data_IF_426537483084
#
_entry.id   IF_426537483084
#
_cell.length_a   1.000
_cell.length_b   1.000
_cell.length_c   1.000
_cell.angle_alpha   90.00
_cell.angle_beta   90.00
_cell.angle_gamma   90.00
#
_symmetry.space_group_name_H-M   'P 1'
#
loop_
_entity.id
_entity.type
_entity.pdbx_description
1 polymer ?
#
# COMPACT_ATOMS: atom_id res chain seq x y z
N UNK A 1 8.40 11.11 -18.81
CA UNK A 1 7.27 10.48 -17.69
C UNK A 1 8.14 9.56 -17.07
N UNK A 2 8.07 9.51 -16.12
CA UNK A 2 8.42 9.23 -14.93
C UNK A 2 7.46 8.56 -13.89
N UNK A 3 7.66 6.81 -13.59
CA UNK A 3 6.52 6.51 -12.66
C UNK A 3 7.10 7.12 -10.89
N UNK A 4 6.53 7.82 -10.23
CA UNK A 4 6.36 7.44 -8.62
C UNK A 4 5.50 6.69 -8.03
N UNK A 5 6.37 6.79 -6.80
CA UNK A 5 4.68 5.84 -5.74
C UNK A 5 5.12 6.33 -4.12
N UNK A 6 3.87 6.25 -3.47
CA UNK A 6 3.92 6.76 -2.01
C UNK A 6 3.12 5.80 -1.54
N UNK A 7 3.40 5.56 0.25
CA UNK A 7 2.00 5.07 0.66
C UNK A 7 1.68 5.40 2.11
N UNK A 8 1.01 5.16 2.91
CA UNK A 8 0.60 5.26 4.37
C UNK A 8 1.18 6.31 4.66
N UNK A 9 0.13 7.63 3.81
CA UNK A 9 0.51 8.86 4.42
C UNK A 9 -0.35 9.68 5.57
N UNK A 10 -1.10 8.60 6.16
CA UNK A 10 -2.33 9.02 7.20
C UNK A 10 -2.33 9.90 7.37
N UNK A 11 -3.66 10.56 6.58
CA UNK A 11 -3.63 11.97 6.74
C UNK A 11 -4.38 12.75 8.09
N UNK A 12 -4.95 11.80 8.76
CA UNK A 12 -5.41 12.27 10.61
C UNK A 12 -4.24 12.89 11.11
N UNK A 13 -2.83 12.51 10.75
CA UNK A 13 -1.91 13.44 10.92
C UNK A 13 -1.71 14.52 10.70
N UNK A 14 -1.86 16.27 11.52
CA UNK A 14 -1.56 17.08 10.60
C UNK A 14 -0.23 17.31 9.75
N UNK A 15 0.50 16.68 10.45
CA UNK A 15 1.89 16.54 9.37
C UNK A 15 2.26 16.21 8.19
N UNK A 16 1.52 15.25 8.13
CA UNK A 16 1.66 14.19 6.97
C UNK A 16 0.77 15.17 6.18
N UNK A 17 -0.38 15.64 6.47
CA UNK A 17 -1.06 16.52 5.62
C UNK A 17 -0.60 17.83 5.25
N UNK A 18 0.31 18.54 5.76
CA UNK A 18 1.02 19.60 5.60
C UNK A 18 1.90 18.44 4.43
N UNK A 19 2.81 17.54 4.58
CA UNK A 19 4.18 17.03 3.81
C UNK A 19 3.14 17.35 2.13
N UNK A 20 1.64 16.63 2.37
CA UNK A 20 1.24 16.37 1.43
C UNK A 20 1.53 17.77 0.32
N UNK A 21 0.52 18.92 1.28
CA UNK A 21 0.91 20.49 0.14
C UNK A 21 1.93 20.18 -0.29
N UNK A 22 3.07 20.02 0.09
CA UNK A 22 4.31 20.56 0.10
C UNK A 22 5.13 19.59 -0.87
N UNK A 23 4.12 18.99 -1.73
CA UNK A 23 4.61 18.12 -2.78
C UNK A 23 5.06 18.85 -4.41
N UNK A 24 5.53 18.69 -4.80
CA UNK A 24 6.30 19.55 -5.67
C UNK A 24 5.24 19.61 -7.02
N UNK A 25 5.26 19.87 -8.44
CA UNK A 25 4.54 19.26 -9.26
C UNK A 25 5.39 18.60 -10.39
N UNK A 26 4.83 17.70 -10.91
CA UNK A 26 5.61 16.85 -11.36
C UNK A 26 4.21 15.71 -12.74
N UNK A 27 3.78 17.55 -13.13
CA UNK A 27 2.82 17.34 -14.03
C UNK A 27 2.78 16.68 -15.70
N UNK A 28 4.22 15.86 -16.38
CA UNK A 28 4.18 14.78 -17.09
C UNK A 28 4.71 13.46 -16.76
N UNK A 29 4.46 13.56 -15.58
CA UNK A 29 4.63 11.73 -14.57
C UNK A 29 3.35 11.21 -14.08
N UNK A 30 3.38 10.15 -13.79
CA UNK A 30 2.55 9.31 -13.19
C UNK A 30 2.59 9.07 -11.67
N UNK A 31 1.75 8.92 -11.08
CA UNK A 31 1.89 9.34 -9.02
C UNK A 31 1.10 7.44 -8.85
N UNK A 32 1.65 6.25 -8.00
CA UNK A 32 0.86 5.58 -7.52
C UNK A 32 1.05 5.66 -5.85
N UNK A 33 -0.13 5.54 -5.38
CA UNK A 33 -0.43 5.99 -4.35
C UNK A 33 -1.24 4.25 -3.50
N UNK A 34 0.35 3.71 -2.62
CA UNK A 34 -0.37 2.22 -2.39
C UNK A 34 -1.14 2.24 -0.82
N UNK A 35 -2.30 2.64 -1.17
CA UNK A 35 -3.05 2.41 0.19
C UNK A 35 -2.60 3.56 1.48
N UNK A 36 -3.53 3.77 2.30
CA UNK A 36 -3.58 4.38 4.02
C UNK A 36 -3.14 5.90 3.45
N UNK A 37 -3.75 6.34 2.66
CA UNK A 37 -4.11 7.56 2.77
C UNK A 37 -4.33 7.96 4.08
N UNK A 38 -5.54 7.98 4.65
CA UNK A 38 -5.99 7.72 6.23
C UNK A 38 -7.75 7.21 6.17
N UNK A 39 -8.14 7.65 7.44
CA UNK A 39 -9.20 6.72 8.05
C UNK A 39 -10.85 7.10 7.30
N UNK A 40 -10.78 8.21 6.79
CA UNK A 40 -11.83 9.64 6.14
C UNK A 40 -11.92 8.98 5.00
N UNK A 41 -13.32 9.30 4.13
CA UNK A 41 -13.61 9.62 2.87
C UNK A 41 -12.89 11.09 2.65
N UNK A 42 -13.04 12.35 3.41
CA UNK A 42 -12.21 13.50 3.43
C UNK A 42 -10.84 13.37 3.18
N UNK A 43 -10.04 12.47 3.61
CA UNK A 43 -8.85 12.10 3.33
C UNK A 43 -8.41 11.53 1.66
N UNK A 44 -9.34 11.02 0.95
CA UNK A 44 -9.23 10.61 0.04
C UNK A 44 -9.78 11.85 -1.02
N UNK A 45 -10.60 12.86 -0.51
CA UNK A 45 -10.92 13.83 -1.76
C UNK A 45 -10.11 14.70 -1.45
N UNK A 46 -9.27 14.69 -0.13
CA UNK A 46 -7.90 16.13 -0.12
C UNK A 46 -6.65 15.26 -1.07
N UNK A 47 -6.06 14.02 -0.95
CA UNK A 47 -5.35 13.77 -1.51
C UNK A 47 -5.55 13.72 -2.84
N UNK A 48 -6.72 12.73 -3.49
CA UNK A 48 -6.97 12.98 -4.81
C UNK A 48 -7.01 14.35 -5.29
N UNK A 49 -7.86 15.25 -4.73
CA UNK A 49 -7.87 16.70 -5.23
C UNK A 49 -6.27 17.44 -5.41
N UNK A 50 -5.64 17.38 -4.50
CA UNK A 50 -3.96 17.45 -4.52
C UNK A 50 -3.55 17.03 -5.68
N UNK A 51 -3.17 15.37 -5.28
CA UNK A 51 -2.18 14.72 -6.53
C UNK A 51 -2.81 14.49 -8.10
N UNK A 52 -3.55 15.07 -8.15
CA UNK A 52 -4.00 15.05 -9.62
C UNK A 52 -3.99 16.09 -10.14
N UNK A 53 -3.88 16.91 -9.61
CA UNK A 53 -3.12 18.42 -10.23
C UNK A 53 -1.99 18.38 -10.13
N UNK A 54 -0.86 17.62 -9.37
CA UNK A 54 0.35 17.22 -9.35
C UNK A 54 0.85 16.20 -10.30
N UNK A 55 0.05 15.79 -10.71
CA UNK A 55 0.72 14.36 -11.63
C UNK A 55 -0.31 14.06 -13.01
N UNK A 56 0.42 13.70 -14.12
CA UNK A 56 -0.90 13.77 -15.47
C UNK A 56 -1.49 12.13 -15.02
N UNK A 57 -1.32 11.70 -14.34
CA UNK A 57 -2.20 10.08 -13.96
C UNK A 57 -1.93 10.04 -12.55
N UNK A 58 -2.77 9.42 -11.83
CA UNK A 58 -2.90 9.14 -10.55
C UNK A 58 -3.23 7.55 -10.64
N UNK A 59 -2.71 6.31 -9.78
CA UNK A 59 -3.27 5.32 -9.61
C UNK A 59 -3.27 5.09 -7.73
N UNK A 60 -4.54 4.95 -7.33
CA UNK A 60 -4.19 4.50 -6.28
C UNK A 60 -5.09 2.59 -5.82
N UNK A 61 -4.76 2.13 -4.67
CA UNK A 61 -5.09 1.04 -3.96
C UNK A 61 -6.20 1.32 -2.95
N UNK A 62 -6.78 0.61 -2.11
CA UNK A 62 -6.69 0.48 -0.85
C UNK A 62 -6.05 0.39 0.38
N UNK A 63 -6.13 0.86 1.37
CA UNK A 63 -4.95 0.14 2.68
C UNK A 63 -6.54 0.01 3.23
N UNK A 64 -6.33 -0.61 4.68
CA UNK A 64 -6.95 -0.54 5.68
C UNK A 64 -7.71 0.50 6.59
N UNK A 65 -6.62 1.42 6.17
CA UNK A 65 -7.27 2.69 7.42
C UNK A 65 -8.25 3.02 6.38
N UNK A 66 -8.42 3.42 4.80
CA UNK A 66 -9.56 3.81 4.22
C UNK A 66 -10.73 2.64 4.31
N UNK A 67 -10.91 1.17 5.10
CA UNK A 67 -11.89 0.23 5.10
C UNK A 67 -12.29 0.16 6.59
N UNK A 68 -11.62 1.05 7.32
CA UNK A 68 -11.65 1.26 8.72
C UNK A 68 -13.37 1.84 9.07
N UNK A 69 -14.49 1.24 9.48
CA UNK A 69 -15.42 1.47 10.29
C UNK A 69 -15.18 2.70 11.45
N UNK A 70 -15.26 4.10 11.46
CA UNK A 70 -15.01 5.06 12.52
C UNK A 70 -15.90 4.70 13.65
N UNK A 71 -15.64 4.55 14.81
CA UNK A 71 -16.51 4.67 16.25
C UNK A 71 -17.05 5.92 16.11
N UNK A 72 -18.28 6.38 16.18
CA UNK A 72 -19.29 7.36 16.13
C UNK A 72 -19.36 8.39 17.28
N UNK A 73 -19.11 9.63 17.09
CA UNK A 73 -19.31 10.53 18.15
C UNK A 73 -20.08 11.25 17.90
N UNK A 74 -21.47 11.27 18.73
CA UNK A 74 -22.64 11.22 18.90
C UNK A 74 -23.08 13.42 19.04
N UNK A 75 -22.39 14.07 18.52
CA UNK A 75 -22.67 15.46 18.48
C UNK A 75 -22.62 16.03 16.82
N UNK A 76 -24.02 15.76 16.48
CA UNK A 76 -24.47 15.62 14.85
C UNK A 76 -24.87 17.21 14.66
N UNK A 77 -24.04 18.56 13.65
CA UNK A 77 -24.81 19.21 12.75
C UNK A 77 -25.39 18.80 11.62
N UNK A 78 -25.87 19.39 11.18
CA UNK A 78 -25.88 19.34 9.19
C UNK A 78 -24.87 20.15 8.72
N UNK A 79 -24.31 19.30 7.19
CA UNK A 79 -23.38 19.23 6.79
C UNK A 79 -22.24 18.07 6.87
N UNK A 80 -21.85 17.22 7.88
CA UNK A 80 -21.26 16.17 8.28
C UNK A 80 -22.12 14.37 7.44
N UNK A 81 -22.58 14.50 6.12
CA UNK A 81 -22.76 13.22 5.51
C UNK A 81 -21.38 12.47 5.16
N UNK A 82 -20.36 12.83 5.16
CA UNK A 82 -18.97 11.50 5.23
C UNK A 82 -19.06 11.44 6.12
N UNK A 83 -18.55 12.19 7.75
CA UNK A 83 -18.45 11.19 8.76
C UNK A 83 -19.61 10.40 8.91
N UNK A 84 -20.68 10.63 8.45
CA UNK A 84 -21.78 9.63 8.73
C UNK A 84 -21.45 8.20 8.00
N UNK A 85 -20.73 8.13 6.69
CA UNK A 85 -20.40 7.48 5.91
C UNK A 85 -19.35 6.61 6.72
N UNK A 86 -17.95 6.70 6.93
CA UNK A 86 -17.52 6.57 7.79
C UNK A 86 -17.79 5.72 8.96
N UNK A 87 -18.57 6.04 9.58
CA UNK A 87 -19.30 5.74 11.14
C UNK A 87 -20.19 3.87 10.12
N UNK A 88 -21.22 4.17 9.22
CA UNK A 88 -21.93 3.52 8.96
C UNK A 88 -21.58 2.35 8.14
N UNK A 89 -20.42 2.69 6.60
CA UNK A 89 -20.29 1.93 6.02
C UNK A 89 -19.23 1.00 6.82
N UNK A 90 -19.00 -0.58 5.99
CA UNK A 90 -18.62 -1.91 6.86
C UNK A 90 -17.89 -2.15 5.31
N UNK A 91 -16.69 -3.04 5.57
CA UNK A 91 -16.41 -4.12 4.53
C UNK A 91 -16.54 -3.26 2.34
N UNK A 92 -16.95 -4.20 2.19
CA UNK A 92 -16.61 -3.88 0.83
C UNK A 92 -18.01 -2.55 0.38
N UNK A 93 -18.76 -2.20 1.58
CA UNK A 93 -19.56 -1.09 1.06
C UNK A 93 -18.79 -0.36 1.32
N UNK A 94 -17.75 0.34 2.26
CA UNK A 94 -17.15 1.15 2.29
C UNK A 94 -15.92 1.03 1.41
N UNK A 95 -15.65 0.03 0.67
CA UNK A 95 -14.56 -0.02 -0.30
C UNK A 95 -15.26 0.80 -1.56
N UNK A 96 -16.47 0.55 -1.89
CA UNK A 96 -17.38 0.64 -2.80
C UNK A 96 -17.10 2.41 -2.95
N UNK A 97 -17.27 2.67 -1.76
CA UNK A 97 -17.67 4.45 -1.67
C UNK A 97 -15.75 5.01 -1.55
N UNK A 98 -14.74 4.53 -1.38
CA UNK A 98 -13.92 5.02 -2.04
C UNK A 98 -13.22 4.68 -3.36
N UNK A 99 -14.09 3.65 -4.00
CA UNK A 99 -13.69 3.71 -5.73
C UNK A 99 -14.95 5.08 -6.20
N UNK A 100 -16.02 5.02 -5.31
CA UNK A 100 -16.60 6.18 -6.39
C UNK A 100 -16.01 7.96 -6.22
N UNK A 101 -15.73 7.89 -4.77
CA UNK A 101 -14.26 8.58 -4.51
C UNK A 101 -13.09 9.09 -5.87
N UNK A 102 -12.54 8.07 -5.54
CA UNK A 102 -11.28 7.67 -6.65
C UNK A 102 -11.96 8.15 -8.48
N UNK A 103 -13.21 7.83 -8.49
CA UNK A 103 -13.54 8.35 -9.63
C UNK A 103 -13.79 9.39 -10.17
N UNK A 104 -14.76 10.29 -8.88
CA UNK A 104 -14.59 11.42 -9.78
C UNK A 104 -13.58 12.64 -9.75
N UNK A 105 -12.16 12.19 -9.07
CA UNK A 105 -11.25 12.99 -9.96
C UNK A 105 -10.37 12.16 -11.20
N UNK A 106 -10.84 10.60 -11.59
CA UNK A 106 -10.39 10.22 -12.34
C UNK A 106 -9.01 9.25 -12.25
N UNK A 107 -8.78 9.08 -10.74
CA UNK A 107 -7.63 7.81 -10.25
C UNK A 107 -8.24 6.61 -10.83
N UNK A 108 -7.01 6.10 -11.14
CA UNK A 108 -6.94 5.16 -11.80
C UNK A 108 -7.01 3.99 -10.48
N UNK A 109 -8.40 2.95 -10.40
CA UNK A 109 -8.39 1.99 -9.16
C UNK A 109 -8.15 0.69 -9.74
N UNK A 110 -8.08 -0.54 -8.60
CA UNK A 110 -8.09 -1.92 -9.14
C UNK A 110 -9.44 -2.49 -9.51
N UNK A 111 -10.31 -1.59 -9.76
CA UNK A 111 -11.99 -2.07 -10.01
C UNK A 111 -11.77 -1.87 -11.93
N UNK A 112 -10.92 -0.34 -12.74
CA UNK A 112 -10.44 0.01 -13.65
C UNK A 112 -9.71 -0.87 -14.58
N UNK A 113 -10.40 -0.45 -15.78
CA UNK A 113 -8.53 -1.64 -16.86
C UNK A 113 -7.21 -0.92 -16.85
N UNK A 114 -6.66 -1.82 -16.50
CA UNK A 114 -4.95 -1.87 -16.04
C UNK A 114 -4.50 -0.95 -17.38
N UNK A 115 -4.14 0.06 -17.20
CA UNK A 115 -3.60 0.88 -18.39
C UNK A 115 -2.14 0.56 -18.41
N UNK A 116 -1.84 0.47 -19.70
CA UNK A 116 -0.31 0.31 -20.62
C UNK A 116 0.11 1.91 -20.50
N UNK A 117 1.19 1.73 -19.46
CA UNK A 117 2.04 2.68 -19.60
C UNK A 117 3.38 2.79 -20.10
N UNK A 118 3.64 4.32 -21.00
CA UNK A 118 4.90 3.87 -22.14
C UNK A 118 5.98 4.96 -21.97
N UNK A 119 6.10 5.78 -20.58
CA UNK A 119 7.40 6.20 -20.23
C UNK A 119 8.47 5.51 -19.59
N UNK A 120 9.85 6.73 -19.22
CA UNK A 120 10.65 5.95 -19.34
C UNK A 120 11.25 4.78 -18.37
N UNK A 121 11.84 3.46 -18.98
CA UNK A 121 11.74 2.50 -18.34
C UNK A 121 10.68 1.38 -19.10
N UNK A 122 9.25 2.08 -19.61
CA UNK A 122 8.41 1.24 -19.97
C UNK A 122 8.62 0.27 -21.38
N UNK A 123 7.70 0.39 -22.37
CA UNK A 123 6.86 0.00 -21.79
C UNK A 123 6.04 -1.45 -20.73
N UNK A 124 5.26 -0.63 -19.74
CA UNK A 124 4.23 -1.71 -18.93
C UNK A 124 2.64 -1.74 -18.60
N UNK A 125 2.84 -2.51 -18.41
CA UNK A 125 0.94 -1.92 -17.66
C UNK A 125 0.90 -2.40 -16.28
N UNK A 126 0.69 -1.18 -15.97
CA UNK A 126 0.20 -0.94 -14.31
C UNK A 126 -0.93 -1.41 -13.80
N UNK A 127 -1.05 -2.30 -12.93
CA UNK A 127 -1.85 -3.39 -12.50
C UNK A 127 -2.41 -2.68 -11.04
N UNK A 128 -3.06 -1.71 -10.59
CA UNK A 128 -3.73 -1.94 -9.02
C UNK A 128 -4.85 -2.81 -8.99
N UNK A 129 -4.14 -3.29 -7.83
CA UNK A 129 -4.59 -5.26 -7.19
C UNK A 129 -5.29 -4.34 -5.67
N UNK A 130 -6.15 -5.16 -5.00
CA UNK A 130 -6.63 -5.19 -3.59
C UNK A 130 -6.80 -6.50 -3.24
N UNK A 131 -6.24 -6.93 -2.54
CA UNK A 131 -5.90 -8.67 -1.55
C UNK A 131 -6.26 -8.66 -0.01
N UNK A 132 -6.38 -7.69 0.86
CA UNK A 132 -6.57 -8.19 1.53
C UNK A 132 -5.32 -8.70 2.24
N UNK A 133 -5.09 -9.94 3.41
CA UNK A 133 -4.53 -10.39 4.06
C UNK A 133 -5.57 -12.07 4.45
N UNK A 134 -5.01 -13.12 4.74
CA UNK A 134 -6.00 -14.29 4.76
C UNK A 134 -4.93 -14.78 6.25
N UNK A 135 -4.06 -14.16 7.05
CA UNK A 135 -3.36 -14.31 8.14
C UNK A 135 -2.77 -15.90 7.71
N UNK A 136 -2.64 -15.89 6.50
CA UNK A 136 -1.42 -16.93 6.39
C UNK A 136 0.22 -17.32 6.36
N UNK A 137 0.13 -15.94 6.55
CA UNK A 137 1.85 -14.95 6.36
C UNK A 137 2.02 -15.30 8.16
N UNK A 138 1.72 -16.78 8.44
CA UNK A 138 2.15 -17.44 9.83
C UNK A 138 3.44 -18.84 9.77
N UNK A 139 3.75 -18.74 10.76
CA UNK A 139 4.46 -20.11 10.86
C UNK A 139 3.72 -21.47 10.15
N UNK A 140 4.53 -22.44 9.27
CA UNK A 140 3.49 -23.60 8.79
C UNK A 140 3.06 -24.16 10.20
N UNK A 141 3.72 -24.43 10.96
CA UNK A 141 3.22 -24.78 12.59
C UNK A 141 2.09 -24.55 13.31
N UNK A 142 1.77 -23.41 12.99
CA UNK A 142 0.65 -22.49 13.47
C UNK A 142 -0.74 -22.57 12.46
N UNK A 143 -1.48 -22.96 12.91
CA UNK A 143 -2.68 -22.95 12.42
C UNK A 143 -4.00 -21.60 12.54
N UNK A 144 -4.94 -21.69 11.36
CA UNK A 144 -5.19 -20.79 11.28
C UNK A 144 -5.93 -19.79 12.77
N UNK A 145 -6.85 -21.03 12.94
CA UNK A 145 -7.68 -21.12 14.17
C UNK A 145 -6.75 -20.38 15.83
N UNK A 146 -5.32 -20.88 15.46
CA UNK A 146 -4.52 -21.18 16.71
C UNK A 146 -3.82 -19.23 16.25
N UNK A 147 -3.82 -18.58 15.26
CA UNK A 147 -2.97 -17.65 14.49
C UNK A 147 -3.21 -16.29 15.20
N UNK A 148 -4.06 -15.87 15.79
CA UNK A 148 -4.45 -14.46 16.39
C UNK A 148 -4.15 -14.75 18.03
N UNK A 149 -4.20 -16.37 18.47
CA UNK A 149 -3.51 -16.62 20.05
C UNK A 149 -1.87 -16.16 20.04
N UNK A 150 -1.58 -16.80 18.52
CA UNK A 150 0.28 -16.83 18.78
C UNK A 150 0.36 -15.66 18.72
N UNK A 151 -0.35 -14.32 18.01
CA UNK A 151 0.18 -13.29 17.57
C UNK A 151 0.11 -12.55 19.21
N UNK A 152 -0.82 -12.97 19.94
CA UNK A 152 -1.02 -12.51 21.48
C UNK A 152 0.10 -12.95 22.34
N UNK A 153 0.35 -13.81 22.27
CA UNK A 153 1.45 -14.51 22.88
C UNK A 153 2.68 -13.20 23.45
N UNK A 154 2.26 -12.32 22.63
CA UNK A 154 3.29 -11.18 21.84
C UNK A 154 2.51 -10.05 22.28
N UNK A 155 2.02 -10.06 22.27
CA UNK A 155 0.83 -8.97 22.56
C UNK A 155 0.62 -7.98 21.36
N UNK A 156 0.59 -8.63 20.09
CA UNK A 156 0.25 -8.26 19.25
C UNK A 156 -0.89 -8.38 18.78
N UNK A 157 -1.86 -7.47 17.91
CA UNK A 157 -2.99 -7.62 17.79
C UNK A 157 -3.20 -5.91 16.91
N UNK A 158 -3.53 -6.90 15.71
CA UNK A 158 -3.79 -5.18 14.75
C UNK A 158 -5.58 -4.45 14.91
N UNK A 159 -5.73 -3.08 14.94
CA UNK A 159 -6.89 -2.21 15.04
C UNK A 159 -7.56 -2.86 13.86
N UNK A 160 -7.46 -3.35 12.64
CA UNK A 160 -8.00 -4.34 11.74
C UNK A 160 -8.98 -4.99 12.72
N UNK A 161 -8.64 -5.87 13.34
CA UNK A 161 -9.50 -6.43 14.24
C UNK A 161 -10.75 -6.17 14.81
N UNK A 162 -10.67 -4.81 15.28
CA UNK A 162 -11.93 -3.97 15.75
C UNK A 162 -12.66 -3.26 14.45
N UNK A 163 -11.51 -2.58 13.47
CA UNK A 163 -12.58 -1.73 13.03
C UNK A 163 -12.42 -2.03 11.46
N UNK A 164 -12.11 -2.83 10.92
CA UNK A 164 -11.69 -3.23 9.51
C UNK A 164 -12.61 -4.35 9.39
N UNK A 165 -14.46 -4.04 9.31
CA UNK A 165 -15.33 -5.40 8.79
C UNK A 165 -15.64 -6.01 7.99
N UNK A 166 -15.42 -7.00 7.66
CA UNK A 166 -15.38 -7.92 6.14
C UNK A 166 -16.86 -7.78 5.21
N UNK A 167 -17.91 -7.22 5.82
CA UNK A 167 -19.20 -7.34 5.43
C UNK A 167 -18.75 -7.04 4.26
N UNK A 168 -20.18 -7.71 2.77
CA UNK A 168 -21.00 -8.41 3.05
C UNK A 168 -20.12 -10.10 3.52
N UNK A 169 -19.01 -10.31 3.69
CA UNK A 169 -17.71 -12.06 3.73
C UNK A 169 -18.10 -12.30 4.62
N UNK A 170 -18.34 -13.44 5.50
CA UNK A 170 -18.16 -14.04 6.70
C UNK A 170 -16.86 -13.85 7.43
N UNK A 171 -15.87 -13.61 6.88
CA UNK A 171 -14.68 -13.34 7.43
C UNK A 171 -13.62 -12.58 6.60
N UNK A 172 -12.33 -11.94 6.91
CA UNK A 172 -11.89 -11.25 5.90
C UNK A 172 -10.43 -12.12 5.19
N UNK A 173 -10.58 -13.38 5.47
CA UNK A 173 -10.32 -14.71 4.99
C UNK A 173 -10.95 -14.71 3.89
N UNK A 174 -12.54 -14.44 3.49
CA UNK A 174 -12.90 -14.91 2.47
C UNK A 174 -13.07 -13.81 1.73
N UNK A 175 -13.35 -12.53 2.31
CA UNK A 175 -13.17 -11.42 1.65
C UNK A 175 -11.86 -11.73 0.66
N UNK A 176 -10.92 -11.81 1.58
CA UNK A 176 -9.26 -11.85 0.42
C UNK A 176 -9.29 -12.70 -0.50
N UNK A 177 -10.01 -14.08 -0.10
CA UNK A 177 -10.25 -15.24 -1.37
C UNK A 177 -10.72 -14.67 -2.59
N UNK A 178 -12.30 -13.66 -2.27
CA UNK A 178 -13.16 -13.35 -3.15
C UNK A 178 -11.83 -12.39 -4.23
N UNK A 179 -11.04 -11.68 -3.26
CA UNK A 179 -10.51 -10.17 -3.79
C UNK A 179 -9.06 -11.27 -4.49
N UNK A 180 -8.29 -12.50 -4.15
CA UNK A 180 -7.31 -12.41 -4.79
C UNK A 180 -7.83 -13.13 -6.13
N UNK A 181 -8.80 -13.86 -6.45
CA UNK A 181 -9.59 -14.75 -7.28
C UNK A 181 -9.52 -13.95 -8.32
N UNK A 182 -10.62 -12.56 -8.03
CA UNK A 182 -10.62 -11.31 -9.03
C UNK A 182 -9.38 -11.04 -9.92
N UNK A 183 -9.04 -10.52 -8.69
CA UNK A 183 -6.93 -10.11 -9.15
C UNK A 183 -5.98 -11.26 -10.09
N UNK A 184 -6.66 -12.41 -9.82
CA UNK A 184 -5.51 -13.32 -10.33
C UNK A 184 -6.31 -13.86 -12.03
N UNK A 185 -8.13 -13.61 -12.32
CA UNK A 185 -8.45 -14.06 -13.44
C UNK A 185 -8.11 -12.56 -14.44
N UNK A 186 -7.88 -11.28 -13.48
CA UNK A 186 -7.27 -10.13 -14.82
C UNK A 186 -6.05 -9.96 -14.88
N UNK A 187 -4.92 -10.53 -14.21
CA UNK A 187 -3.85 -10.36 -14.23
C UNK A 187 -3.47 -11.83 -15.35
N UNK A 188 -4.22 -12.85 -15.53
CA UNK A 188 -3.59 -13.79 -16.19
C UNK A 188 -4.20 -13.30 -17.81
N UNK A 189 -5.41 -12.78 -17.67
CA UNK A 189 -5.74 -11.83 -19.21
C UNK A 189 -5.04 -11.30 -19.70
N UNK A 190 -4.41 -10.62 -18.56
CA UNK A 190 -3.54 -9.08 -18.67
C UNK A 190 -2.11 -9.88 -19.53
N UNK A 191 -1.75 -10.46 -18.91
CA UNK A 191 0.07 -11.25 -18.83
C UNK A 191 0.02 -12.10 -20.16
N UNK A 192 -0.76 -12.27 -20.79
CA UNK A 192 -1.12 -12.74 -22.16
C UNK A 192 -0.76 -11.87 -23.58
N UNK A 193 -0.55 -10.41 -22.73
CA UNK A 193 -0.44 -9.61 -23.70
C UNK A 193 0.97 -9.31 -24.13
N UNK A 194 1.79 -10.14 -23.04
CA UNK A 194 3.26 -10.20 -23.33
C UNK A 194 4.31 -8.89 -23.18
N UNK A 195 3.52 -7.79 -22.20
CA UNK A 195 3.71 -6.67 -22.06
C UNK A 195 4.22 -6.78 -20.43
N UNK A 196 5.43 -6.26 -19.58
CA UNK A 196 5.67 -6.74 -18.28
C UNK A 196 4.63 -5.70 -17.86
N UNK A 197 4.27 -6.49 -16.12
CA UNK A 197 3.36 -5.75 -15.83
C UNK A 197 4.31 -5.10 -13.67
N UNK A 198 3.42 -4.27 -13.62
CA UNK A 198 4.05 -3.43 -12.35
C UNK A 198 2.99 -3.81 -11.44
N UNK A 199 2.80 -5.09 -10.49
CA UNK A 199 1.55 -5.12 -9.82
C UNK A 199 1.89 -3.84 -8.36
N UNK A 200 0.76 -3.21 -8.41
CA UNK A 200 0.43 -2.31 -6.98
C UNK A 200 -0.32 -2.92 -6.32
N UNK A 201 -0.26 -2.75 -4.64
CA UNK A 201 -0.91 -3.40 -4.02
C UNK A 201 -0.75 -2.98 -2.48
N UNK A 202 -1.41 -2.54 -1.89
CA UNK A 202 -1.23 -2.07 0.02
C UNK A 202 -0.21 -3.26 -0.04
N UNK A 203 -0.70 -4.08 0.68
CA UNK A 203 -0.51 -5.69 1.38
C UNK A 203 0.91 -6.24 0.28
N UNK A 204 2.11 -6.30 1.17
CA UNK A 204 3.04 -6.96 0.61
C UNK A 204 2.42 -8.42 -0.28
N UNK A 205 2.83 -8.62 -1.30
CA UNK A 205 2.38 -10.02 -2.16
C UNK A 205 3.40 -11.37 -2.22
N UNK A 206 4.45 -11.15 -0.60
CA UNK A 206 5.07 -12.04 -0.49
C UNK A 206 5.60 -11.80 0.62
N UNK A 207 5.58 -13.19 1.67
CA UNK A 207 6.00 -13.42 2.85
C UNK A 207 7.33 -12.43 3.50
N UNK A 208 7.96 -13.44 2.52
CA UNK A 208 9.77 -13.21 2.80
C UNK A 208 10.32 -11.59 2.51
N UNK A 209 9.47 -10.80 2.08
CA UNK A 209 9.77 -9.21 1.94
C UNK A 209 9.45 -8.57 3.20
N UNK A 210 8.62 -9.15 4.57
CA UNK A 210 8.28 -8.64 5.29
C UNK A 210 9.23 -8.95 6.70
N UNK A 211 10.09 -7.46 6.97
CA UNK A 211 10.52 -7.69 7.58
C UNK A 211 10.56 -6.65 8.91
N UNK A 212 9.96 -6.80 10.32
CA UNK A 212 9.28 -6.02 10.56
C UNK A 212 9.95 -6.30 12.46
N UNK A 213 11.19 -6.40 12.31
CA UNK A 213 11.51 -6.81 13.56
C UNK A 213 11.42 -6.65 14.96
N UNK A 214 10.46 -5.43 14.84
CA UNK A 214 10.10 -4.91 16.43
C UNK A 214 8.34 -5.50 17.15
N UNK A 215 7.75 -6.00 16.05
CA UNK A 215 6.59 -6.79 15.67
C UNK A 215 6.15 -7.67 14.46
N UNK A 216 7.24 -8.83 15.09
CA UNK A 216 7.18 -9.82 13.47
C UNK A 216 5.81 -10.54 13.89
N UNK A 217 5.03 -11.06 14.36
CA UNK A 217 4.08 -11.68 14.35
C UNK A 217 2.94 -10.56 13.83
N UNK A 218 2.80 -9.46 13.36
CA UNK A 218 2.39 -8.75 13.00
C UNK A 218 2.13 -9.21 11.17
N UNK A 219 3.00 -9.53 10.52
CA UNK A 219 2.70 -10.52 9.64
C UNK A 219 1.43 -11.19 9.44
N UNK A 220 0.89 -11.53 10.15
CA UNK A 220 -0.86 -12.07 10.31
C UNK A 220 -1.32 -10.86 9.14
N UNK A 221 -1.25 -9.80 9.26
CA UNK A 221 -2.25 -9.10 8.91
C UNK A 221 -1.67 -8.09 7.31
N UNK A 222 -0.33 -8.72 7.16
CA UNK A 222 0.51 -7.86 6.13
C UNK A 222 0.11 -8.93 4.98
N UNK A 223 -0.77 -9.99 3.88
CA UNK A 223 -0.95 -10.28 3.21
C UNK A 223 -1.75 -12.26 2.75
N UNK A 224 -1.16 -12.57 1.65
CA UNK A 224 -1.28 -14.11 1.98
C UNK A 224 -0.47 -14.73 1.22
N UNK A 225 0.19 -16.34 1.36
CA UNK A 225 0.13 -17.11 0.52
C UNK A 225 0.21 -17.02 -0.81
N UNK A 226 -1.24 -16.95 -1.60
CA UNK A 226 -1.72 -17.22 -2.41
C UNK A 226 -1.10 -16.13 -3.60
N UNK A 227 -0.26 -15.43 -3.30
CA UNK A 227 0.33 -14.30 -4.34
C UNK A 227 1.41 -14.62 -4.33
N UNK A 228 2.33 -16.02 -3.36
CA UNK A 228 3.73 -15.57 -3.27
C UNK A 228 4.42 -15.54 -4.67
N UNK A 229 3.62 -16.23 -5.91
CA UNK A 229 4.68 -16.41 -6.73
C UNK A 229 4.08 -15.37 -8.69
N UNK A 230 3.57 -14.48 -7.93
CA UNK A 230 2.44 -13.64 -8.68
C UNK A 230 3.46 -12.80 -9.71
N UNK A 231 4.79 -12.42 -8.96
CA UNK A 231 5.78 -11.53 -9.87
C UNK A 231 6.43 -12.49 -10.93
N UNK A 232 6.40 -13.96 -10.67
CA UNK A 232 7.13 -14.52 -11.85
C UNK A 232 5.83 -14.99 -12.60
N UNK A 233 4.77 -15.62 -12.20
CA UNK A 233 3.56 -16.40 -12.44
C UNK A 233 3.05 -14.80 -13.99
N UNK A 234 3.31 -13.94 -13.51
CA UNK A 234 2.47 -12.78 -14.30
C UNK A 234 3.36 -11.82 -14.74
N UNK A 235 5.41 -12.33 -14.97
CA UNK A 235 5.84 -11.66 -15.59
C UNK A 235 5.95 -10.14 -15.29
N UNK A 236 6.08 -9.55 -13.78
CA UNK A 236 6.11 -8.32 -13.28
C UNK A 236 7.49 -7.95 -13.18
N UNK A 237 7.28 -6.42 -13.98
CA UNK A 237 8.74 -5.87 -14.05
C UNK A 237 9.23 -5.25 -12.44
N UNK A 238 8.01 -5.17 -11.70
CA UNK A 238 8.48 -3.98 -10.35
C UNK A 238 6.84 -4.66 -9.57
N UNK A 239 6.83 -4.80 -8.63
CA UNK A 239 5.85 -4.65 -7.31
C UNK A 239 5.80 -3.90 -6.01
N UNK A 240 5.19 -2.90 -5.66
CA UNK A 240 4.76 -1.59 -5.48
C UNK A 240 3.53 -2.32 -4.34
N UNK A 241 4.25 -2.08 -3.05
CA UNK A 241 3.57 -1.97 -1.79
C UNK A 241 3.77 -0.87 -0.75
N UNK A 242 2.76 -1.11 0.18
CA UNK A 242 3.23 0.06 1.55
C UNK A 242 2.74 -1.05 2.81
N UNK A 243 2.27 -0.37 3.68
CA UNK A 243 1.90 -1.46 4.99
C UNK A 243 2.60 -1.91 6.02
N UNK A 244 3.74 -2.03 5.64
CA UNK A 244 4.90 -1.80 6.83
C UNK A 244 5.71 -1.01 7.68
N UNK A 245 5.50 0.27 6.82
CA UNK A 245 6.12 0.99 7.58
C UNK A 245 7.58 0.68 7.25
N UNK A 246 7.97 0.39 6.81
CA UNK A 246 9.40 0.06 6.39
C UNK A 246 10.10 -0.17 4.96
N UNK A 247 10.22 1.57 4.35
CA UNK A 247 10.94 1.86 3.14
C UNK A 247 12.24 0.79 3.08
N UNK A 248 11.82 0.15 2.05
CA UNK A 248 13.08 -1.07 1.42
C UNK A 248 12.80 -1.26 -0.13
N UNK A 249 13.70 -2.11 -0.56
CA UNK A 249 13.63 -2.46 -2.00
C UNK A 249 14.26 -4.31 -1.16
N UNK A 250 13.52 -5.21 -2.11
CA UNK A 250 14.02 -6.78 -2.09
C UNK A 250 13.96 -6.53 -3.74
N UNK A 251 15.04 -7.93 -4.00
CA UNK A 251 14.65 -8.41 -5.21
C UNK A 251 14.66 -9.66 -4.83
N UNK A 252 13.61 -10.56 -5.64
CA UNK A 252 12.98 -12.29 -6.15
C UNK A 252 13.33 -11.95 -7.18
N UNK A 253 14.39 -13.27 -7.70
CA UNK A 253 13.77 -14.34 -9.09
C UNK A 253 13.87 -12.72 -10.30
N UNK A 254 14.95 -11.74 -9.83
CA UNK A 254 15.27 -10.60 -10.66
C UNK A 254 14.10 -9.68 -10.99
N UNK A 255 13.19 -9.61 -10.09
CA UNK A 255 12.21 -8.87 -9.90
C UNK A 255 12.12 -7.88 -8.28
N UNK A 256 12.03 -6.92 -8.87
CA UNK A 256 12.36 -5.65 -7.87
C UNK A 256 11.10 -5.76 -7.13
N UNK A 257 10.93 -5.62 -5.72
CA UNK A 257 9.83 -5.18 -4.61
C UNK A 257 10.24 -3.88 -4.34
N UNK A 258 9.32 -2.81 -4.28
CA UNK A 258 9.44 -1.59 -3.31
C UNK A 258 8.13 -1.33 -2.41
N UNK A 259 8.91 -1.10 -0.92
CA UNK A 259 7.80 -0.85 -0.12
C UNK A 259 7.87 0.90 0.30
N UNK A 260 7.17 1.66 0.19
CA UNK A 260 6.90 3.15 -0.45
C UNK A 260 6.50 3.84 0.55
N UNK A 261 6.34 3.08 1.80
CA UNK A 261 5.45 3.84 2.93
C UNK A 261 6.36 4.92 3.91
N UNK A 262 5.65 6.15 3.21
CA UNK A 262 5.52 7.57 4.72
C UNK A 262 5.96 7.23 5.84
N UNK A 263 4.80 6.69 6.17
CA UNK A 263 3.98 5.96 7.90
C UNK A 263 3.88 6.80 8.15
N UNK A 264 3.89 6.52 9.72
CA UNK A 264 3.46 7.77 10.94
C UNK A 264 4.61 8.96 10.92
N UNK A 265 4.18 10.32 11.39
CA UNK A 265 5.47 11.38 11.29
C UNK A 265 6.33 10.95 12.17
N UNK A 266 6.47 10.08 13.27
CA UNK A 266 7.77 9.82 13.97
C UNK A 266 8.90 8.41 12.99
N UNK A 267 8.13 8.03 11.98
CA UNK A 267 8.45 6.93 11.44
C UNK A 267 9.52 7.76 10.54
N UNK A 268 8.93 8.89 9.89
CA UNK A 268 10.25 9.56 8.64
C UNK A 268 10.44 10.59 9.78
N UNK A 269 10.68 11.08 10.55
CA UNK A 269 11.61 12.21 11.27
C UNK A 269 13.01 12.09 11.24
N UNK A 270 13.67 10.85 11.34
CA UNK A 270 15.08 10.75 10.86
C UNK A 270 15.15 11.49 9.41
N UNK A 271 14.28 11.66 8.17
CA UNK A 271 14.71 12.15 7.06
C UNK A 271 14.65 13.43 7.48
N UNK A 272 13.51 14.22 8.00
CA UNK A 272 13.15 15.76 8.42
C UNK A 272 14.39 16.29 8.96
N UNK A 273 14.87 15.86 9.69
CA UNK A 273 16.30 15.63 10.87
C UNK A 273 17.54 15.93 9.96
N UNK A 274 17.36 15.11 8.52
CA UNK A 274 18.70 15.35 7.77
C UNK A 274 18.30 16.41 6.54
N UNK A 275 16.90 17.05 6.98
CA UNK A 275 16.71 18.57 5.73
C UNK A 275 15.80 17.93 5.01
N UNK A 276 15.56 16.33 4.82
CA UNK A 276 14.79 15.63 3.75
C UNK A 276 13.25 16.15 4.28
N UNK A 277 12.83 15.71 2.55
CA UNK A 277 11.23 16.04 2.80
C UNK A 277 9.92 15.14 2.29
N UNK A 278 8.84 15.43 1.88
CA UNK A 278 8.04 14.25 1.22
C UNK A 278 8.37 13.65 -0.28
N UNK A 279 9.07 15.13 -0.58
CA UNK A 279 9.50 15.28 -2.25
C UNK A 279 11.07 14.05 -2.37
N UNK A 280 11.84 13.87 -1.08
CA UNK A 280 12.27 13.07 -0.79
C UNK A 280 12.67 11.75 -1.08
N UNK A 281 11.10 11.30 -0.20
CA UNK A 281 10.73 10.10 0.11
C UNK A 281 9.58 9.71 -1.05
N UNK A 282 9.23 10.52 -1.98
CA UNK A 282 8.44 9.96 -3.17
C UNK A 282 9.65 9.15 -4.53
N UNK A 283 9.34 8.05 -3.96
CA UNK A 283 10.27 6.81 -4.53
C UNK A 283 9.78 6.72 -5.95
N UNK A 284 11.01 6.98 -7.04
CA UNK A 284 11.07 6.94 -8.11
C UNK A 284 11.30 5.13 -8.53
N UNK A 285 9.86 4.75 -9.23
CA UNK A 285 10.21 3.11 -9.42
C UNK A 285 10.03 3.50 -10.84
N UNK A 286 9.91 3.58 -12.05
CA UNK A 286 10.27 3.56 -12.90
C UNK A 286 10.83 5.12 -13.70
N UNK A 287 11.89 5.17 -14.35
CA UNK A 287 12.81 4.20 -14.52
C UNK A 287 14.16 3.54 -13.58
N UNK A 288 14.08 4.49 -12.68
CA UNK A 288 15.02 4.24 -11.16
C UNK A 288 16.26 3.27 -11.69
N UNK A 289 17.02 4.71 -12.15
CA UNK A 289 18.43 4.48 -12.50
C UNK A 289 19.73 3.85 -11.49
N UNK A 290 19.10 4.44 -10.71
CA UNK A 290 19.92 4.18 -9.30
C UNK A 290 19.84 2.50 -8.63
N UNK A 291 18.77 1.93 -9.33
CA UNK A 291 18.85 0.29 -8.81
C UNK A 291 19.28 -1.11 -10.01
N UNK A 292 20.44 -1.51 -9.23
CA UNK A 292 20.63 -2.29 -10.26
C UNK A 292 20.67 -3.89 -9.39
N UNK A 293 19.90 -5.08 -9.23
CA UNK A 293 19.99 -6.64 -8.76
C UNK A 293 21.39 -6.32 -8.11
N UNK A 294 21.31 -6.60 -6.76
CA UNK A 294 22.97 -6.77 -6.09
C UNK A 294 22.95 -8.00 -6.32
N UNK A 295 21.87 -9.15 -6.97
CA UNK A 295 22.62 -10.60 -7.04
C UNK A 295 22.57 -11.25 -5.82
N UNK A 296 22.85 -10.55 -4.59
CA UNK A 296 22.80 -11.20 -3.18
C UNK A 296 21.97 -11.59 -2.51
N UNK A 297 20.78 -11.33 -3.11
CA UNK A 297 19.27 -11.26 -2.46
C UNK A 297 19.16 -10.12 -1.05
N UNK A 298 19.96 -9.59 -0.91
CA UNK A 298 19.81 -8.21 0.59
C UNK A 298 19.19 -7.47 0.30
N UNK A 299 18.45 -7.18 1.47
CA UNK A 299 17.68 -5.74 1.52
C UNK A 299 18.02 -4.70 1.38
N UNK A 300 18.04 -3.47 0.39
CA UNK A 300 18.20 -2.44 0.89
C UNK A 300 17.88 -1.21 1.13
N UNK A 301 17.93 -1.11 2.31
CA UNK A 301 16.92 -0.35 3.28
C UNK A 301 17.03 0.91 3.04
N UNK A 302 16.04 2.21 3.23
CA UNK A 302 15.56 3.37 2.70
C UNK A 302 14.70 4.15 3.33
N UNK A 303 14.87 4.27 5.01
CA UNK A 303 14.62 5.04 6.12
C UNK A 303 14.59 6.67 5.60
N UNK A 304 15.97 7.03 5.07
CA UNK A 304 15.69 8.83 4.66
C UNK A 304 15.50 8.79 3.07
N UNK A 305 14.72 7.66 2.43
CA UNK A 305 14.39 7.48 1.15
C UNK A 305 15.25 7.28 -0.30
N UNK A 306 16.74 7.30 0.96
CA UNK A 306 18.17 6.79 -0.07
C UNK A 306 18.01 5.33 0.63
N UNK A 307 19.00 4.72 -0.80
CA UNK A 307 19.45 3.35 -0.25
C UNK A 307 20.64 3.11 0.98
N UNK A 308 20.50 2.56 1.46
CA UNK A 308 21.58 2.40 3.25
C UNK A 308 21.16 0.94 3.30
N UNK A 309 22.21 -0.04 3.40
CA UNK A 309 22.61 -1.49 3.85
C UNK A 309 22.79 -1.57 5.30
N UNK A 310 22.17 -0.35 6.52
CA UNK A 310 22.13 -0.69 7.46
C UNK A 310 21.26 -0.97 8.53
N UNK A 311 20.61 -1.96 8.77
CA UNK A 311 19.36 -2.74 9.27
C UNK A 311 18.84 -1.73 10.42
N UNK A 312 19.75 -1.89 11.51
CA UNK A 312 19.79 -1.13 13.05
C UNK A 312 19.80 0.37 12.53
N UNK A 313 20.22 1.21 12.01
CA UNK A 313 19.87 2.35 11.68
C UNK A 313 18.62 2.61 10.76
N UNK A 314 17.77 1.71 10.50
CA UNK A 314 16.71 1.22 9.79
C UNK A 314 15.73 1.27 9.92
N UNK A 315 15.90 0.61 11.53
CA UNK A 315 14.35 0.17 12.34
C UNK A 315 14.39 1.20 13.63
N UNK A 316 15.14 1.37 14.38
CA UNK A 316 15.65 2.69 15.72
C UNK A 316 14.55 3.81 14.89
N UNK A 317 13.43 3.45 16.00
CA UNK A 317 12.13 4.74 16.19
C UNK A 317 11.05 4.02 15.55
N UNK A 318 10.62 3.02 15.07
CA UNK A 318 9.46 2.33 14.62
C UNK A 318 8.83 2.62 15.73
N UNK A 319 9.43 2.52 16.68
CA UNK A 319 8.19 2.20 18.34
C UNK A 319 6.99 3.11 18.33
#
# INVERSE_FOLDING_TARGET
MKLYAISDLHLSYKHNREALYDLRPHLDDSLIICGDVGEKIEHLHEAFKITTKLFKQVFWVPGNHELYTLPGHSNRGEGHEEDALDEELRGDFKYQECIRVANEYGVITPEDEYVKWEGEGGPCIICPLFTLYDYSFRPDDVSREDALEWAMEENIVATDEALLHPDPYLSRDLWCEDRVARAEERLEATSQRGIPLVLVNHWPLRQDTITIPLIPRFSLWCGTKKTEDWHTRFNAKVVVTGHLHVRRTDWRDGVRFEEVSLGYPKQWQVAREKGLDVNDLLREILPAPDMQDPGDGKTIWRRSGRPSTDLVKSIKGLE
#
